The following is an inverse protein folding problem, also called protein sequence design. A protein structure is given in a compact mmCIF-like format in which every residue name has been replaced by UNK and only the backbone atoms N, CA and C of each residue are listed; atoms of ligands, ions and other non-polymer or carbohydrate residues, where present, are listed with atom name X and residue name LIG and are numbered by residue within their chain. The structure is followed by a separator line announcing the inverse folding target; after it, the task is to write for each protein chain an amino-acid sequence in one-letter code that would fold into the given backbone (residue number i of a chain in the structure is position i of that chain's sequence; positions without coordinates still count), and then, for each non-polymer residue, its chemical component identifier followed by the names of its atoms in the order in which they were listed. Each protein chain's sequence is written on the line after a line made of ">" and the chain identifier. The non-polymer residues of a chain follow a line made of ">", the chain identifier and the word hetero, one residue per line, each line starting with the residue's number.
data_IF_588444699875
#
_entry.id   IF_588444699875
#
_cell.length_a   1.000
_cell.length_b   1.000
_cell.length_c   1.000
_cell.angle_alpha   90.00
_cell.angle_beta   90.00
_cell.angle_gamma   90.00
#
_symmetry.space_group_name_H-M   'P 1'
#
loop_
_entity.id
_entity.type
_entity.pdbx_description
1 polymer ?
#
# COMPACT_ATOMS: atom_id res chain seq x y z
N UNK A 1 2.21 24.27 14.18
CA UNK A 1 1.86 22.98 14.03
C UNK A 1 2.30 22.68 12.88
N UNK A 2 3.57 21.86 12.45
CA UNK A 2 4.69 21.74 11.33
C UNK A 2 3.98 20.42 10.49
N UNK A 3 3.68 21.03 8.78
CA UNK A 3 2.97 20.66 8.16
C UNK A 3 4.22 19.43 8.13
N UNK A 4 3.86 18.12 8.02
CA UNK A 4 4.38 17.40 7.45
C UNK A 4 4.99 17.04 6.53
N UNK A 5 6.45 16.81 6.23
CA UNK A 5 6.61 16.53 5.20
C UNK A 5 6.85 15.88 4.21
N UNK A 6 6.14 15.70 2.94
CA UNK A 6 5.75 14.64 2.23
C UNK A 6 7.25 13.54 1.91
N UNK A 7 7.60 12.74 2.45
CA UNK A 7 9.31 12.17 2.92
C UNK A 7 9.46 11.59 1.10
N UNK A 8 8.57 11.73 0.59
CA UNK A 8 9.04 11.23 -1.39
C UNK A 8 8.58 12.34 -2.33
N UNK A 9 8.67 13.56 -1.82
CA UNK A 9 8.62 14.48 -3.07
C UNK A 9 10.17 14.56 -3.18
N UNK A 10 11.40 14.63 -2.57
CA UNK A 10 12.62 14.46 -3.14
C UNK A 10 12.99 13.16 -3.90
N UNK A 11 12.07 12.27 -4.26
CA UNK A 11 12.78 11.52 -5.02
C UNK A 11 11.28 10.90 -5.79
N UNK A 12 10.09 11.37 -5.89
CA UNK A 12 9.16 11.31 -6.73
C UNK A 12 9.38 10.69 -8.12
N UNK A 13 10.06 11.67 -8.73
CA UNK A 13 10.76 12.13 -10.25
C UNK A 13 11.31 11.06 -10.83
N UNK A 14 12.19 10.29 -9.71
CA UNK A 14 12.99 9.00 -10.08
C UNK A 14 12.65 7.56 -9.62
N UNK A 15 11.28 8.02 -8.53
CA UNK A 15 10.93 6.63 -7.68
C UNK A 15 10.58 5.55 -8.96
N UNK A 16 9.81 5.69 -9.75
CA UNK A 16 9.57 4.66 -11.21
C UNK A 16 10.31 3.85 -11.50
N UNK A 17 11.61 4.13 -11.47
CA UNK A 17 12.82 3.52 -12.01
C UNK A 17 13.08 2.55 -11.39
N UNK A 18 12.43 2.25 -10.21
CA UNK A 18 12.68 1.31 -9.47
C UNK A 18 11.73 -0.22 -9.81
N UNK A 19 10.69 0.82 -10.78
CA UNK A 19 9.54 -0.53 -11.26
C UNK A 19 9.95 -1.48 -12.42
N UNK A 20 11.12 -1.28 -12.98
CA UNK A 20 11.09 -1.92 -14.01
C UNK A 20 12.31 -3.25 -13.49
N UNK A 21 12.56 -3.49 -12.04
CA UNK A 21 12.70 -4.17 -11.10
C UNK A 21 12.09 -5.55 -11.67
N UNK A 22 12.66 -7.00 -12.00
CA UNK A 22 12.12 -7.94 -11.87
C UNK A 22 11.18 -8.26 -10.70
N UNK A 23 11.48 -8.44 -9.69
CA UNK A 23 11.29 -9.30 -8.80
C UNK A 23 9.73 -7.96 -8.03
N UNK A 24 9.75 -7.26 -8.66
CA UNK A 24 8.49 -5.79 -7.99
C UNK A 24 7.60 -6.10 -9.29
N UNK A 25 8.35 -6.24 -11.07
CA UNK A 25 7.05 -6.78 -11.69
C UNK A 25 6.31 -8.16 -11.18
N UNK A 26 6.96 -8.89 -10.61
CA UNK A 26 6.44 -10.65 -10.25
C UNK A 26 5.62 -9.85 -8.77
N UNK A 27 5.52 -8.82 -8.16
CA UNK A 27 5.17 -8.12 -7.28
C UNK A 27 3.41 -8.05 -7.67
N UNK A 28 3.82 -7.37 -8.51
CA UNK A 28 2.47 -6.42 -9.25
C UNK A 28 1.34 -7.71 -9.70
N UNK A 29 2.25 -8.47 -10.66
CA UNK A 29 1.72 -9.65 -11.21
C UNK A 29 0.83 -10.27 -10.59
N UNK A 30 1.67 -10.85 -8.88
CA UNK A 30 1.14 -11.79 -7.95
C UNK A 30 -0.46 -10.98 -7.42
N UNK A 31 -0.38 -9.36 -6.83
CA UNK A 31 -1.62 -8.87 -6.93
C UNK A 31 -2.77 -8.60 -7.84
N UNK A 32 -2.21 -8.80 -9.01
CA UNK A 32 -3.60 -8.51 -10.54
C UNK A 32 -3.71 -10.06 -9.94
N UNK A 33 -3.29 -11.00 -10.45
CA UNK A 33 -3.71 -12.67 -10.24
C UNK A 33 -4.83 -12.43 -8.69
N UNK A 34 -3.80 -12.50 -7.94
CA UNK A 34 -4.82 -12.48 -6.45
C UNK A 34 -6.55 -12.10 -6.17
N UNK A 35 -6.24 -10.54 -6.93
CA UNK A 35 -7.38 -9.77 -6.74
C UNK A 35 -8.62 -10.55 -8.41
N UNK A 36 -8.08 -10.86 -9.16
CA UNK A 36 -8.47 -11.18 -9.96
C UNK A 36 -9.42 -12.51 -9.30
N UNK A 37 -8.70 -13.75 -8.93
CA UNK A 37 -9.32 -14.55 -8.49
C UNK A 37 -10.01 -14.76 -7.22
N UNK A 38 -9.90 -13.38 -6.53
CA UNK A 38 -10.85 -13.35 -5.43
C UNK A 38 -12.34 -12.61 -6.24
N UNK A 39 -12.18 -11.60 -7.47
CA UNK A 39 -13.15 -11.65 -7.87
C UNK A 39 -13.99 -12.76 -8.25
N UNK A 40 -13.43 -13.59 -9.74
CA UNK A 40 -14.04 -14.63 -9.77
C UNK A 40 -14.56 -15.67 -8.33
N UNK A 41 -14.00 -16.12 -7.71
CA UNK A 41 -14.67 -16.93 -6.58
C UNK A 41 -15.47 -16.49 -5.69
N UNK A 42 -16.10 -14.99 -5.77
CA UNK A 42 -16.93 -14.39 -5.35
C UNK A 42 -18.10 -13.61 -5.97
N UNK A 43 -17.82 -14.18 -7.73
CA UNK A 43 -18.83 -13.94 -8.77
C UNK A 43 -19.60 -12.04 -8.70
N UNK A 44 -18.01 -11.74 -7.82
CA UNK A 44 -18.00 -9.97 -8.21
C UNK A 44 -18.27 -9.86 -9.45
N UNK A 45 -19.44 -8.69 -9.54
CA UNK A 45 -19.33 -7.56 -10.88
C UNK A 45 -19.04 -6.28 -10.43
N UNK A 46 -17.15 -6.05 -10.45
CA UNK A 46 -16.82 -4.64 -10.20
C UNK A 46 -16.57 -4.01 -11.50
N UNK A 47 -17.09 -2.44 -10.82
CA UNK A 47 -17.79 -1.45 -11.39
C UNK A 47 -16.09 -0.47 -11.40
N UNK A 48 -16.07 -0.08 -9.75
CA UNK A 48 -15.30 0.26 -9.14
C UNK A 48 -14.23 -0.28 -8.91
N UNK A 49 -13.34 0.16 -8.89
CA UNK A 49 -11.83 -0.28 -7.89
C UNK A 49 -10.62 1.03 -7.54
N UNK A 50 -10.74 1.36 -5.89
CA UNK A 50 -9.87 2.09 -5.68
C UNK A 50 -8.62 1.53 -4.91
N UNK A 51 -7.58 1.98 -5.69
CA UNK A 51 -6.09 1.39 -4.99
C UNK A 51 -5.75 2.95 -3.96
N UNK A 52 -5.47 2.60 -3.06
CA UNK A 52 -5.08 3.05 -1.67
C UNK A 52 -3.67 3.19 -1.66
N UNK A 53 -3.19 4.10 -1.22
CA UNK A 53 -1.60 4.75 -0.95
C UNK A 53 -0.94 4.21 -2.13
N UNK A 54 -1.44 4.82 -3.60
CA UNK A 54 -0.97 4.44 -4.94
C UNK A 54 0.04 4.59 -5.24
N UNK A 55 1.06 5.65 -4.62
CA UNK A 55 2.27 6.30 -4.94
C UNK A 55 2.20 7.26 -6.54
N UNK A 56 2.82 6.71 -6.96
CA UNK A 56 3.04 6.79 -8.94
C UNK A 56 2.17 6.04 -10.04
N UNK A 57 1.74 5.37 -9.05
CA UNK A 57 0.06 4.51 -10.05
C UNK A 57 0.65 3.35 -10.49
N UNK A 58 1.85 2.84 -10.14
CA UNK A 58 2.19 1.60 -11.14
C UNK A 58 1.89 0.38 -11.26
N UNK A 59 0.69 0.14 -9.89
CA UNK A 59 0.14 -0.52 -9.54
C UNK A 59 -1.62 -0.65 -9.88
N UNK A 60 -1.94 0.90 -10.23
CA UNK A 60 -2.70 1.25 -10.19
C UNK A 60 -3.11 1.41 -11.70
N UNK A 61 -2.92 1.97 -12.27
CA UNK A 61 -2.99 2.33 -13.97
C UNK A 61 -2.91 0.98 -14.99
N UNK A 62 -2.66 -0.40 -14.45
CA UNK A 62 -3.13 -1.30 -15.72
C UNK A 62 -4.37 -1.78 -15.60
N UNK A 63 -4.85 -1.69 -14.42
CA UNK A 63 -7.02 -1.30 -14.29
C UNK A 63 -7.37 -0.96 -15.46
N UNK A 64 -6.96 0.44 -15.69
CA UNK A 64 -7.42 0.87 -16.77
C UNK A 64 -7.97 0.22 -18.27
N UNK A 65 -7.40 -0.57 -18.40
CA UNK A 65 -7.79 -1.64 -19.41
C UNK A 65 -8.47 -2.56 -19.30
N UNK A 66 -9.07 -2.50 -18.31
CA UNK A 66 -10.45 -3.48 -17.85
C UNK A 66 -11.40 -2.43 -18.72
N UNK A 67 -12.29 -3.01 -19.51
CA UNK A 67 -13.46 -2.23 -19.86
C UNK A 67 -14.62 -2.55 -18.69
N UNK A 68 -15.23 -0.94 -18.81
CA UNK A 68 -16.17 -0.76 -17.99
C UNK A 68 -15.62 -0.38 -16.31
N UNK A 69 -14.82 -0.70 -16.33
CA UNK A 69 -14.15 -0.56 -14.38
C UNK A 69 -13.61 1.37 -14.93
N UNK A 70 -14.10 1.73 -13.99
CA UNK A 70 -13.74 3.44 -12.99
C UNK A 70 -12.49 3.01 -12.40
N UNK A 71 -11.75 3.70 -12.31
CA UNK A 71 -10.41 3.37 -11.27
C UNK A 71 -9.99 4.84 -10.62
N UNK A 72 -10.09 4.91 -9.07
CA UNK A 72 -9.40 5.52 -8.47
C UNK A 72 -8.11 5.31 -8.06
N UNK A 73 -7.10 5.98 -7.77
CA UNK A 73 -5.81 6.44 -7.21
C UNK A 73 -6.07 7.59 -5.99
N UNK A 74 -5.91 6.77 -5.22
CA UNK A 74 -5.59 7.44 -3.54
C UNK A 74 -4.05 7.76 -3.28
N UNK A 75 -3.63 8.62 -2.87
CA UNK A 75 -2.23 8.49 -1.90
C UNK A 75 -2.25 10.54 -0.95
N UNK A 76 -1.49 10.05 -0.36
CA UNK A 76 -0.77 11.42 0.39
C UNK A 76 0.11 12.21 0.15
N UNK A 77 0.62 11.67 -0.97
CA UNK A 77 1.55 12.20 -1.54
C UNK A 77 1.64 13.25 -3.20
N UNK A 78 1.38 14.68 -2.75
CA UNK A 78 0.79 15.64 -3.96
C UNK A 78 2.30 15.36 -5.19
N UNK A 79 3.68 14.65 -4.79
CA UNK A 79 4.62 14.68 -5.66
C UNK A 79 4.12 13.30 -5.88
N UNK A 80 4.24 12.25 -5.60
CA UNK A 80 3.79 11.18 -6.03
C UNK A 80 2.65 11.13 -7.05
N UNK A 81 1.79 11.71 -6.85
CA UNK A 81 0.42 12.02 -7.71
C UNK A 81 0.63 12.69 -8.96
N UNK A 82 1.68 13.58 -9.18
CA UNK A 82 1.98 14.44 -10.08
C UNK A 82 2.41 13.71 -11.30
N UNK A 83 3.45 12.78 -10.75
CA UNK A 83 4.35 11.60 -11.45
C UNK A 83 2.93 10.27 -11.84
N UNK A 84 2.13 10.33 -11.07
CA UNK A 84 0.98 9.22 -12.00
C UNK A 84 -0.02 9.49 -12.48
N UNK A 85 -0.31 11.41 -12.53
CA UNK A 85 -1.15 12.11 -13.40
C UNK A 85 -0.48 12.59 -14.44
N UNK A 86 0.51 12.34 -14.88
CA UNK A 86 1.83 12.27 -16.80
C UNK A 86 1.56 11.21 -17.30
N UNK A 87 1.42 10.09 -16.44
CA UNK A 87 1.24 8.66 -16.67
C UNK A 87 -0.07 8.20 -17.11
N UNK A 88 -0.90 8.53 -16.74
CA UNK A 88 -2.50 8.26 -17.29
C UNK A 88 -3.72 9.58 -16.77
N UNK A 89 -4.45 9.76 -17.66
CA UNK A 89 -5.83 10.65 -17.17
C UNK A 89 -6.90 9.55 -17.29
N UNK A 90 -6.51 8.45 -17.29
CA UNK A 90 -7.73 7.41 -17.00
C UNK A 90 -7.95 6.82 -15.99
N UNK A 91 -7.57 7.54 -15.00
CA UNK A 91 -7.55 7.30 -13.37
C UNK A 91 -7.97 8.43 -12.90
N UNK A 92 -9.05 8.68 -11.62
CA UNK A 92 -9.33 9.48 -10.60
C UNK A 92 -8.22 9.34 -9.74
N UNK A 93 -7.19 10.73 -9.98
CA UNK A 93 -6.15 10.60 -8.68
C UNK A 93 -6.97 11.53 -7.65
N UNK A 94 -7.09 11.08 -6.28
CA UNK A 94 -6.69 11.63 -5.65
C UNK A 94 -6.35 12.00 -3.88
N UNK A 95 -5.74 13.30 -4.29
CA UNK A 95 -4.82 13.43 -2.73
C UNK A 95 -4.76 13.80 -1.38
N UNK A 96 -5.26 12.48 -0.86
CA UNK A 96 -5.93 12.24 0.45
C UNK A 96 -5.14 11.66 1.66
N UNK A 97 -4.91 12.04 2.64
CA UNK A 97 -4.44 11.30 3.88
C UNK A 97 -5.85 9.98 4.32
N UNK A 98 -5.17 8.83 4.24
CA UNK A 98 -5.73 7.08 4.23
C UNK A 98 -6.40 7.41 5.53
N UNK A 99 -6.32 8.19 6.88
CA UNK A 99 -6.62 7.92 7.81
C UNK A 99 -8.23 8.88 7.53
N UNK A 100 -8.63 10.09 6.66
CA UNK A 100 -9.18 10.93 6.45
C UNK A 100 -10.14 10.82 5.41
N UNK A 101 -9.84 9.49 4.64
CA UNK A 101 -10.34 9.01 3.08
C UNK A 101 -11.68 9.49 3.22
N UNK A 102 -12.36 10.05 1.91
CA UNK A 102 -13.62 10.30 1.33
C UNK A 102 -13.85 10.63 0.49
N UNK A 103 -14.49 9.45 -0.06
CA UNK A 103 -14.79 9.48 -1.86
C UNK A 103 -16.68 9.31 -1.92
N UNK A 104 -17.20 10.10 -2.94
CA UNK A 104 -18.46 10.45 -3.29
C UNK A 104 -18.61 8.93 -3.62
N UNK A 105 -18.01 7.82 -3.90
CA UNK A 105 -17.95 6.48 -4.71
C UNK A 105 -17.78 5.86 -4.28
N UNK A 106 -19.28 4.79 -4.00
CA UNK A 106 -18.69 3.23 -3.44
C UNK A 106 -17.87 2.20 -4.40
N UNK A 107 -16.88 1.52 -3.71
CA UNK A 107 -16.54 0.37 -4.79
C UNK A 107 -16.97 -1.24 -4.56
N UNK A 108 -16.44 -1.69 -5.37
CA UNK A 108 -16.57 -3.21 -5.04
C UNK A 108 -15.33 -3.68 -5.03
N UNK A 109 -14.13 -3.13 -5.44
CA UNK A 109 -12.70 -3.58 -4.69
C UNK A 109 -11.71 -2.33 -3.87
N UNK A 110 -11.43 -2.59 -3.34
CA UNK A 110 -9.73 -1.52 -2.60
C UNK A 110 -8.89 -2.53 -2.60
N UNK A 111 -7.67 -1.81 -2.58
CA UNK A 111 -6.36 -2.27 -2.94
C UNK A 111 -5.10 -1.48 -1.85
N UNK A 112 -4.36 -1.90 -1.44
CA UNK A 112 -3.24 -0.98 -0.37
C UNK A 112 -1.91 -1.87 -0.56
N UNK A 113 -1.13 -1.92 -1.94
CA UNK A 113 0.13 -2.34 -1.88
C UNK A 113 1.33 -2.05 -1.09
N UNK A 114 2.60 -2.96 -0.90
CA UNK A 114 3.67 -2.79 -0.91
C UNK A 114 3.81 -2.00 0.76
N UNK A 115 3.16 -2.79 1.75
CA UNK A 115 3.52 -2.56 2.98
C UNK A 115 3.09 -1.15 3.30
N UNK A 116 2.39 -0.71 2.53
CA UNK A 116 1.91 0.92 2.66
C UNK A 116 0.87 1.25 4.02
N UNK A 117 0.44 0.03 4.58
CA UNK A 117 -0.37 -0.08 5.82
C UNK A 117 0.73 0.25 6.93
N UNK A 118 1.75 -0.52 6.84
CA UNK A 118 2.95 -0.42 8.04
C UNK A 118 3.05 1.67 8.26
N UNK A 119 3.59 1.40 7.36
CA UNK A 119 3.95 3.55 7.40
C UNK A 119 2.09 4.28 8.49
N UNK A 120 1.03 3.25 8.62
CA UNK A 120 0.42 4.22 9.94
C UNK A 120 1.08 3.84 11.01
N UNK A 121 1.60 4.31 12.11
CA UNK A 121 1.96 4.09 13.02
C UNK A 121 1.14 3.33 14.46
N UNK A 122 0.20 4.35 14.46
CA UNK A 122 -0.71 3.60 15.68
C UNK A 122 -2.08 2.88 14.59
N UNK A 123 -2.20 1.89 16.18
CA UNK A 123 -2.96 1.48 15.46
C UNK A 123 -4.37 1.41 16.08
N UNK A 124 -4.74 2.45 16.35
CA UNK A 124 -5.83 3.23 16.59
C UNK A 124 -6.43 3.96 15.17
N UNK A 125 -5.07 4.81 14.78
CA UNK A 125 -5.16 5.40 13.21
C UNK A 125 -5.22 4.18 12.31
N UNK A 126 -4.67 3.15 12.31
CA UNK A 126 -5.07 2.28 11.32
C UNK A 126 -6.18 1.47 11.74
N UNK A 127 -6.96 1.61 12.61
CA UNK A 127 -8.41 1.27 12.99
C UNK A 127 -8.96 2.44 12.76
N UNK A 128 -8.77 3.37 12.39
CA UNK A 128 -9.85 4.20 11.65
C UNK A 128 -9.89 3.85 9.78
N UNK A 129 -8.23 3.53 9.97
CA UNK A 129 -8.49 3.22 8.19
C UNK A 129 -9.66 2.06 7.93
N UNK A 130 -9.34 0.94 8.50
CA UNK A 130 -10.28 0.22 8.41
C UNK A 130 -11.42 0.69 8.11
N UNK A 131 -11.81 1.48 9.16
CA UNK A 131 -13.54 2.03 8.81
C UNK A 131 -13.57 2.71 7.95
N UNK A 132 -12.56 3.66 7.25
CA UNK A 132 -12.98 4.33 6.14
C UNK A 132 -12.92 3.56 4.76
N UNK A 133 -12.12 2.23 5.15
CA UNK A 133 -11.90 1.64 3.56
C UNK A 133 -13.46 1.06 3.63
N UNK A 134 -14.13 0.81 4.58
CA UNK A 134 -15.30 -0.05 5.36
C UNK A 134 -16.38 0.85 4.33
N UNK A 135 -16.25 2.06 5.35
CA UNK A 135 -17.28 3.28 4.06
C UNK A 135 -17.37 3.30 2.70
N UNK A 136 -16.22 3.39 2.04
CA UNK A 136 -16.29 3.53 0.45
C UNK A 136 -16.53 2.18 0.03
N UNK A 137 -16.74 1.22 0.50
CA UNK A 137 -17.25 -0.26 -0.09
C UNK A 137 -18.44 -0.31 -0.28
N UNK A 138 -18.99 -1.24 -0.82
CA UNK A 138 -20.42 -1.80 -1.20
C UNK A 138 -20.30 -3.01 -0.15
N UNK A 139 -21.48 -3.83 0.13
CA UNK A 139 -21.66 -5.06 1.04
C UNK A 139 -21.19 -6.04 -0.03
N UNK A 140 -20.22 -6.98 0.34
CA UNK A 140 -19.80 -8.07 -0.45
C UNK A 140 -18.35 -7.53 -1.07
N UNK A 141 -17.94 -6.56 -0.94
CA UNK A 141 -16.78 -5.55 -1.45
C UNK A 141 -15.40 -6.00 -1.12
N UNK A 142 -14.63 -6.33 -1.58
CA UNK A 142 -12.81 -6.93 -1.24
C UNK A 142 -12.16 -5.69 -1.33
N UNK A 143 -11.43 -6.22 0.47
CA UNK A 143 -10.39 -5.57 0.56
C UNK A 143 -8.90 -6.35 0.58
N UNK A 144 -8.15 -5.66 -0.42
CA UNK A 144 -6.51 -6.69 -0.30
C UNK A 144 -5.77 -5.70 -0.32
N UNK A 145 -5.05 -6.04 0.66
CA UNK A 145 -3.12 -5.21 0.87
C UNK A 145 -2.28 -6.47 1.63
N UNK A 146 -1.07 -5.59 1.84
CA UNK A 146 -0.07 -6.67 2.25
C UNK A 146 0.10 -5.51 3.74
N UNK A 147 0.62 -6.73 4.32
CA UNK A 147 1.65 -5.88 5.39
C UNK A 147 3.00 -6.91 5.49
N UNK A 148 4.28 -5.77 5.67
CA UNK A 148 5.60 -6.26 6.40
C UNK A 148 5.02 -6.71 7.90
N UNK A 149 5.76 -8.02 8.34
CA UNK A 149 5.44 -8.64 9.66
C UNK A 149 7.35 -8.03 10.19
N UNK A 150 7.04 -8.37 11.52
CA UNK A 150 8.20 -7.95 12.42
C UNK A 150 9.64 -8.75 12.44
N UNK A 151 9.56 -9.94 11.49
CA UNK A 151 10.55 -10.77 11.08
C UNK A 151 11.19 -10.07 9.76
N UNK A 152 10.57 -9.40 8.96
CA UNK A 152 11.03 -8.19 8.42
C UNK A 152 12.19 -7.35 8.75
N UNK A 153 11.23 -6.80 9.71
CA UNK A 153 11.49 -5.46 10.48
C UNK A 153 13.23 -5.56 11.13
N UNK A 154 12.69 -7.10 11.93
CA UNK A 154 14.00 -7.49 12.82
C UNK A 154 15.11 -7.72 11.80
N UNK A 155 15.14 -8.42 10.57
CA UNK A 155 15.79 -8.52 9.51
C UNK A 155 16.70 -7.94 9.08
N UNK A 156 16.00 -6.91 8.31
CA UNK A 156 16.39 -5.28 8.26
C UNK A 156 17.28 -4.39 9.13
N UNK A 157 17.00 -5.16 10.54
CA UNK A 157 17.77 -3.85 11.66
C UNK A 157 19.24 -3.99 11.13
N UNK A 158 19.63 -2.98 11.29
CA UNK A 158 20.81 -2.51 11.06
C UNK A 158 22.28 -2.71 10.22
N UNK A 159 21.01 -3.47 8.75
CA UNK A 159 21.64 -3.93 7.45
C UNK A 159 21.47 -2.42 6.59
N UNK A 160 22.80 -2.49 5.95
CA UNK A 160 23.12 -1.21 4.59
C UNK A 160 23.04 -2.04 3.60
N UNK A 161 22.83 -1.62 2.75
CA UNK A 161 22.29 -1.96 0.94
C UNK A 161 22.52 -0.80 -0.07
N UNK A 162 23.07 -0.91 -0.96
CA UNK A 162 23.56 -0.06 -2.14
C UNK A 162 22.54 -1.06 -3.08
N UNK A 163 21.73 -0.27 -3.93
CA UNK A 163 21.29 -0.60 -5.03
C UNK A 163 21.57 0.52 -6.23
N UNK A 164 21.09 -0.34 -7.48
CA UNK A 164 21.49 0.18 -8.67
C UNK A 164 20.14 0.29 -9.21
N UNK A 165 19.84 1.61 -9.74
CA UNK A 165 18.78 1.82 -9.93
C UNK A 165 18.19 2.57 -11.17
N UNK A 166 18.26 2.08 -12.47
CA UNK A 166 18.41 2.18 -13.99
C UNK A 166 20.11 3.52 -13.53
N UNK A 167 20.06 4.73 -14.18
CA UNK A 167 21.47 5.66 -13.43
C UNK A 167 21.53 5.70 -12.22
N UNK A 168 20.61 5.83 -11.34
CA UNK A 168 20.85 6.02 -10.07
C UNK A 168 21.44 5.24 -8.58
N UNK A 169 22.00 5.61 -7.86
CA UNK A 169 22.08 5.08 -6.47
C UNK A 169 21.29 5.11 -5.67
N UNK A 170 20.95 4.08 -4.34
CA UNK A 170 20.41 3.87 -3.25
C UNK A 170 21.26 2.97 -2.34
N UNK A 171 21.38 4.35 -1.44
CA UNK A 171 21.65 3.62 -0.13
C UNK A 171 21.02 3.19 0.83
N UNK A 172 20.40 2.17 1.32
CA UNK A 172 19.37 1.96 2.18
C UNK A 172 19.85 1.69 4.03
N UNK A 173 19.82 2.36 4.55
CA UNK A 173 19.78 1.73 5.91
C UNK A 173 18.62 2.31 6.69
N UNK A 174 18.87 0.76 8.06
CA UNK A 174 17.29 0.31 8.42
C UNK A 174 17.82 0.50 10.14
N UNK A 175 16.95 0.66 10.69
CA UNK A 175 16.75 0.44 12.02
C UNK A 175 15.31 0.15 12.63
N UNK A 176 15.62 -0.94 13.93
CA UNK A 176 14.25 -1.07 14.01
C UNK A 176 14.38 -1.54 15.62
N UNK A 177 13.51 -0.53 16.40
CA UNK A 177 13.47 -0.75 17.78
C UNK A 177 12.42 -1.77 18.35
N UNK A 178 12.34 -2.99 18.47
CA UNK A 178 11.47 -3.92 19.05
C UNK A 178 10.62 -3.09 20.47
N UNK A 179 10.87 -2.09 21.39
CA UNK A 179 10.01 -1.67 22.44
C UNK A 179 8.88 -0.78 21.65
N UNK A 180 9.43 0.06 21.04
CA UNK A 180 8.36 0.82 20.27
C UNK A 180 7.66 0.41 19.17
N UNK A 181 8.19 -1.06 18.61
CA UNK A 181 7.75 -1.57 17.45
C UNK A 181 7.62 -0.63 16.36
N UNK A 182 8.63 0.41 16.11
CA UNK A 182 8.80 1.12 14.74
C UNK A 182 10.30 0.48 14.23
N UNK A 183 10.10 0.55 13.11
CA UNK A 183 11.15 0.52 11.89
C UNK A 183 11.29 1.60 11.40
N UNK A 184 12.94 2.19 11.26
CA UNK A 184 13.20 3.42 10.42
C UNK A 184 13.76 3.26 9.16
N UNK A 185 13.69 3.74 8.01
CA UNK A 185 13.98 3.36 6.88
C UNK A 185 14.37 4.69 6.60
N UNK A 186 16.12 4.35 6.22
CA UNK A 186 16.57 5.95 5.60
C UNK A 186 17.54 5.64 4.29
N UNK A 187 16.98 6.25 3.17
CA UNK A 187 17.28 6.32 1.88
C UNK A 187 18.30 7.39 1.44
N UNK A 188 19.62 7.11 0.88
CA UNK A 188 19.81 8.31 0.53
C UNK A 188 20.43 7.35 -0.81
N UNK A 189 19.43 8.79 -1.80
CA UNK A 189 19.33 8.73 -3.44
C UNK A 189 21.06 9.72 -4.21
N UNK A 190 21.70 9.10 -4.83
CA UNK A 190 22.34 9.98 -5.69
C UNK A 190 21.67 9.70 -6.88
N UNK A 191 21.22 10.92 -7.94
CA UNK A 191 20.89 10.88 -9.03
C UNK A 191 21.75 12.08 -9.61
N UNK A 192 22.04 11.08 -11.30
CA UNK A 192 23.44 11.93 -11.91
C UNK A 192 22.44 13.19 -12.32
N UNK A 193 23.45 14.49 -12.43
CA UNK A 193 23.34 15.36 -13.24
C UNK A 193 24.97 16.08 -13.39
N UNK A 194 24.55 15.38 -15.15
CA UNK A 194 26.18 15.61 -15.39
C UNK A 194 27.23 15.01 -14.86
N UNK A 195 28.28 15.41 -14.57
CA UNK A 195 29.38 15.14 -13.91
C UNK A 195 29.30 14.94 -12.30
N UNK A 196 28.05 15.41 -11.81
CA UNK A 196 27.63 15.44 -10.68
C UNK A 196 26.65 14.58 -10.34
N UNK A 197 26.51 13.77 -8.72
CA UNK A 197 25.58 13.52 -8.28
C UNK A 197 24.74 14.33 -7.58
N UNK A 198 23.27 14.45 -7.73
CA UNK A 198 22.46 15.42 -6.30
C UNK A 198 22.22 13.94 -5.59
N UNK A 199 22.41 14.80 -4.19
CA UNK A 199 22.19 13.76 -3.05
C UNK A 199 20.44 14.11 -2.33
N UNK A 200 19.85 13.03 -2.75
CA UNK A 200 18.43 13.07 -1.63
C UNK A 200 17.83 12.22 -0.54
N UNK A 201 17.71 12.62 0.30
CA UNK A 201 17.43 11.63 1.49
C UNK A 201 15.64 11.44 1.45
N UNK A 202 15.24 10.47 1.66
CA UNK A 202 14.25 9.93 2.06
C UNK A 202 14.02 9.21 3.54
N UNK A 203 13.41 9.76 4.27
CA UNK A 203 13.48 8.84 6.03
C UNK A 203 11.84 8.76 5.76
N UNK A 204 11.52 7.32 6.35
CA UNK A 204 10.18 6.97 6.39
C UNK A 204 9.99 5.80 7.72
N UNK A 205 9.22 6.09 8.09
CA UNK A 205 8.68 4.99 9.04
C UNK A 205 7.81 4.30 9.42
N UNK A 206 7.70 2.96 9.59
CA UNK A 206 6.46 1.98 9.19
C UNK A 206 6.51 1.00 11.31
N UNK A 207 5.43 0.77 11.20
CA UNK A 207 5.21 -0.17 12.18
C UNK A 207 4.75 -1.39 11.91
N UNK A 208 5.29 -2.68 12.23
CA UNK A 208 4.34 -4.19 11.88
C UNK A 208 3.57 -4.31 12.96
N UNK A 209 2.17 -4.68 12.36
CA UNK A 209 1.37 -5.29 12.53
C UNK A 209 1.38 -6.74 12.97
N UNK A 210 0.73 -7.23 14.01
CA UNK A 210 0.31 -8.85 13.71
C UNK A 210 -1.04 -9.48 13.47
N UNK A 211 -1.22 -10.42 12.80
CA UNK A 211 -2.22 -11.13 12.27
C UNK A 211 -3.58 -10.93 12.62
N UNK A 212 -3.18 -10.89 14.56
CA UNK A 212 -4.15 -10.66 15.62
C UNK A 212 -4.62 -9.08 15.59
N UNK A 213 -3.99 -8.40 15.75
CA UNK A 213 -4.10 -7.27 15.61
C UNK A 213 -5.05 -6.79 14.04
N UNK A 214 -4.56 -7.24 12.78
CA UNK A 214 -5.61 -6.73 11.87
C UNK A 214 -7.05 -7.62 12.10
N UNK A 215 -6.75 -8.83 12.44
CA UNK A 215 -7.97 -9.58 12.12
C UNK A 215 -9.06 -9.23 13.45
N UNK A 216 -8.52 -8.32 14.85
CA UNK A 216 -9.48 -7.61 15.40
C UNK A 216 -9.96 -6.66 14.78
N UNK A 217 -9.11 -5.71 14.11
CA UNK A 217 -9.27 -4.42 12.90
C UNK A 217 -10.64 -4.20 12.29
N UNK A 218 -10.49 -5.73 11.21
CA UNK A 218 -10.95 -6.24 10.14
C UNK A 218 -12.76 -6.23 11.01
N UNK A 219 -12.71 -6.92 12.20
CA UNK A 219 -14.07 -7.83 12.44
C UNK A 219 -14.67 -6.41 13.16
N UNK A 220 -13.97 -5.23 13.74
CA UNK A 220 -14.45 -4.30 14.23
C UNK A 220 -15.01 -3.01 13.23
N UNK A 221 -14.21 -3.24 12.18
CA UNK A 221 -14.67 -2.29 11.03
C UNK A 221 -15.63 -3.22 10.39
N UNK A 222 -16.30 -4.40 10.16
CA UNK A 222 -17.20 -5.06 9.45
C UNK A 222 -16.94 -5.55 8.49
N UNK A 223 -15.76 -6.42 8.41
CA UNK A 223 -14.86 -7.13 7.39
C UNK A 223 -14.64 -8.35 8.10
N UNK A 224 -14.82 -9.87 6.97
CA UNK A 224 -14.52 -10.57 7.44
C UNK A 224 -13.04 -11.33 6.93
N UNK A 225 -12.14 -11.49 7.19
CA UNK A 225 -11.40 -12.41 6.55
C UNK A 225 -11.28 -13.28 5.85
N UNK A 226 -10.95 -13.43 4.31
CA UNK A 226 -11.38 -14.87 3.78
C UNK A 226 -10.24 -15.16 3.32
N UNK A 227 -9.16 -14.60 3.55
CA UNK A 227 -7.67 -15.17 3.27
C UNK A 227 -6.75 -14.56 3.70
N UNK A 228 -5.52 -15.06 4.41
CA UNK A 228 -4.05 -14.45 4.82
C UNK A 228 -3.26 -15.64 3.83
N UNK A 229 -2.55 -14.99 3.28
CA UNK A 229 -1.21 -15.77 2.40
C UNK A 229 0.31 -15.12 2.90
N UNK A 230 1.10 -16.08 3.18
CA UNK A 230 2.41 -15.87 3.15
C UNK A 230 2.59 -15.65 1.93
N UNK A 231 3.08 -14.38 1.61
CA UNK A 231 3.39 -13.62 0.47
C UNK A 231 4.97 -14.30 0.46
N UNK A 232 5.83 -14.04 1.28
CA UNK A 232 7.60 -13.74 1.17
C UNK A 232 7.77 -15.05 2.33
N UNK A 233 8.55 -15.42 2.58
CA UNK A 233 9.38 -15.81 3.68
C UNK A 233 10.62 -16.18 3.57
N UNK A 234 11.48 -15.25 4.50
CA UNK A 234 12.79 -15.66 4.80
C UNK A 234 13.56 -16.48 5.83
N UNK A 235 14.07 -17.25 5.60
CA UNK A 235 14.49 -18.44 6.51
C UNK A 235 13.58 -19.22 7.09
N UNK A 236 12.47 -19.70 6.83
CA UNK A 236 11.55 -19.91 7.01
C UNK A 236 10.47 -19.37 8.05
N UNK A 237 10.51 -17.88 8.01
CA UNK A 237 9.86 -16.86 8.44
C UNK A 237 8.75 -16.21 8.17
N UNK A 238 7.77 -16.36 7.80
CA UNK A 238 7.17 -15.20 6.58
C UNK A 238 7.23 -13.56 7.47
N UNK A 239 7.84 -13.25 5.99
CA UNK A 239 8.41 -11.40 6.43
C UNK A 239 7.38 -10.56 5.55
N UNK A 240 5.83 -10.99 4.74
CA UNK A 240 5.17 -10.52 4.28
C UNK A 240 3.94 -10.98 4.16
N UNK A 241 2.67 -10.21 4.41
CA UNK A 241 1.57 -11.32 4.40
C UNK A 241 0.60 -10.79 3.62
N UNK A 242 -0.04 -11.12 3.02
CA UNK A 242 -1.48 -10.66 1.83
C UNK A 242 -2.48 -11.17 2.64
N UNK A 243 -3.40 -10.00 2.60
CA UNK A 243 -5.14 -9.98 3.73
C UNK A 243 -5.98 -9.82 1.93
N UNK A 244 -7.06 -10.83 2.30
CA UNK A 244 -8.05 -10.63 1.10
C UNK A 244 -9.42 -10.57 2.17
N UNK A 245 -10.00 -9.51 2.65
CA UNK A 245 -10.86 -9.32 3.46
C UNK A 245 -12.35 -8.81 2.89
N UNK A 246 -13.54 -9.27 3.21
CA UNK A 246 -14.92 -8.97 2.55
C UNK A 246 -15.71 -8.12 3.22
N UNK A 247 -15.91 -6.83 2.84
CA UNK A 247 -17.06 -6.06 3.67
C UNK A 247 -18.67 -6.93 3.94
N UNK A 248 -19.19 -7.27 5.33
CA UNK A 248 -20.27 -7.58 5.50
C UNK A 248 -21.58 -7.12 5.28
N UNK A 249 -22.98 -7.58 4.69
CA UNK A 249 -23.67 -6.96 4.53
C UNK A 249 -24.36 -6.23 6.00
N UNK A 250 -24.79 -5.02 5.86
CA UNK A 250 -25.20 -4.33 7.02
C UNK A 250 -26.35 -5.62 8.10
N UNK A 251 -25.89 -5.62 9.34
CA UNK A 251 -26.57 -6.37 10.47
C UNK A 251 -28.24 -6.61 10.08
N UNK A 252 -29.16 -7.21 9.61
CA UNK A 252 -30.71 -7.00 9.38
C UNK A 252 -30.86 -6.71 11.55
N UNK A 253 -31.76 -5.63 11.61
CA UNK A 253 -32.36 -5.53 12.59
C UNK A 253 -33.16 -6.80 13.32
N UNK A 254 -32.39 -7.60 13.87
CA UNK A 254 -33.76 -8.31 14.65
C UNK A 254 -34.83 -7.78 14.51
N UNK A 255 -35.65 -8.19 14.12
CA UNK A 255 -37.21 -8.56 14.29
C UNK A 255 -37.89 -8.89 15.46
N UNK A 256 -37.68 -8.39 16.32
CA UNK A 256 -38.44 -8.59 18.03
C UNK A 256 -39.67 -8.82 17.50
#
# INVERSE_FOLDING_TARGET
>A
MSEKRDPYEGVADVYDQMAADPELQQFYLYWRRLLLQSISERGLKVRTLVDLMCGTGNSTIPWTRRAGWSIVGVDGSAAMLRQARKKSDRVHWSCQDIRKLRLEVRAEAATCHFDALNHVLSPEELQQVFHRVADILHPGGLFLFDISTENWFRWLHEREKLYTIGKNYMMSSNRYDPKSRIAEFRQLWFIPRGRVYEKRLVQVRERPYTTSEIRKMARTSGFRVLTVKQQWVLEGKPVRLAFVLEKKPPRQPKHC
#
